data_IF_252214821222
#
_entry.id   IF_252214821222
#
_cell.length_a   1.000
_cell.length_b   1.000
_cell.length_c   1.000
_cell.angle_alpha   90.00
_cell.angle_beta   90.00
_cell.angle_gamma   90.00
#
_symmetry.space_group_name_H-M   'P 1'
#
loop_
_entity.id
_entity.type
_entity.pdbx_description
1 polymer ?
#
# COMPACT_ATOMS: atom_id res chain seq x y z
N UNK A 1 117.27 34.16 91.53
CA UNK A 1 116.89 33.27 92.55
C UNK A 1 116.40 34.35 93.58
N UNK A 2 114.94 33.95 93.79
CA UNK A 2 114.71 34.98 95.27
C UNK A 2 113.33 33.85 95.92
N UNK A 3 113.42 33.53 96.24
CA UNK A 3 112.83 32.06 97.13
C UNK A 3 111.99 33.01 98.23
N UNK A 4 110.40 33.20 97.37
CA UNK A 4 109.35 34.14 98.52
C UNK A 4 108.39 33.05 99.20
N UNK A 5 108.60 33.07 100.96
CA UNK A 5 107.94 31.60 101.53
C UNK A 5 106.56 32.01 101.00
N UNK A 6 106.10 30.24 100.97
CA UNK A 6 104.56 29.94 101.06
C UNK A 6 104.18 30.48 102.26
N UNK A 7 104.28 31.68 102.67
CA UNK A 7 102.92 31.61 104.29
C UNK A 7 101.74 30.87 104.19
N UNK A 8 101.96 30.01 104.61
CA UNK A 8 100.34 29.10 105.19
C UNK A 8 99.60 30.11 106.27
N UNK A 9 98.46 30.42 105.46
CA UNK A 9 97.61 31.02 105.96
C UNK A 9 96.62 30.67 105.83
N UNK A 10 95.60 30.73 107.34
CA UNK A 10 94.29 29.81 107.39
C UNK A 10 93.35 30.19 106.86
N UNK A 11 92.68 29.51 106.40
CA UNK A 11 91.48 29.72 105.17
C UNK A 11 90.62 30.93 106.14
N UNK A 12 90.34 30.35 107.61
CA UNK A 12 89.58 31.38 107.97
C UNK A 12 90.28 32.71 108.39
N UNK A 13 91.28 33.22 108.32
CA UNK A 13 92.04 34.54 108.34
C UNK A 13 92.10 35.35 107.58
N UNK A 14 92.39 34.31 106.16
CA UNK A 14 92.42 34.58 104.27
C UNK A 14 90.81 35.38 104.11
N UNK A 15 89.50 34.40 104.37
CA UNK A 15 88.43 34.95 104.77
C UNK A 15 88.32 36.63 104.78
N UNK A 16 88.78 36.38 106.27
CA UNK A 16 87.98 37.91 107.07
C UNK A 16 88.96 39.02 106.80
N UNK A 17 90.35 38.58 105.72
CA UNK A 17 90.87 40.05 105.34
C UNK A 17 90.75 40.48 103.57
N UNK A 18 90.07 39.33 102.75
CA UNK A 18 89.08 39.74 101.77
C UNK A 18 87.38 40.47 101.95
N UNK A 19 87.03 39.61 103.17
CA UNK A 19 85.86 40.71 103.06
C UNK A 19 86.05 42.41 103.94
N UNK A 20 87.24 42.24 104.42
CA UNK A 20 87.74 43.89 105.17
C UNK A 20 88.04 44.55 104.11
N UNK A 21 88.34 44.30 102.78
CA UNK A 21 88.78 44.67 101.64
C UNK A 21 87.88 44.64 100.37
N UNK A 22 86.53 44.26 100.99
CA UNK A 22 85.96 44.00 99.50
C UNK A 22 86.19 43.28 98.30
N UNK A 23 87.55 42.64 98.37
CA UNK A 23 88.15 42.02 97.16
C UNK A 23 87.59 40.54 97.34
N UNK A 24 87.36 39.46 95.96
CA UNK A 24 86.93 38.79 95.32
C UNK A 24 88.47 37.85 95.48
N UNK A 25 88.38 36.58 96.00
CA UNK A 25 89.33 35.93 95.01
C UNK A 25 89.90 35.40 94.09
N UNK A 26 91.19 35.28 94.10
CA UNK A 26 91.94 35.33 92.40
C UNK A 26 92.10 33.95 92.10
N UNK A 27 91.76 33.68 90.51
CA UNK A 27 91.53 32.41 90.14
C UNK A 27 92.74 31.59 90.42
N UNK A 28 94.20 32.27 90.52
CA UNK A 28 95.20 31.57 91.18
C UNK A 28 95.36 30.70 92.84
N UNK A 29 94.46 31.71 93.70
CA UNK A 29 94.20 31.12 94.80
C UNK A 29 93.29 30.25 94.70
N UNK A 30 92.44 29.87 94.13
CA UNK A 30 90.98 29.35 94.23
C UNK A 30 91.68 28.17 93.23
N UNK A 31 92.55 28.06 92.30
CA UNK A 31 93.47 26.82 92.17
C UNK A 31 94.19 25.99 92.77
N UNK A 32 94.69 26.63 93.41
CA UNK A 32 95.73 26.47 94.80
C UNK A 32 95.07 25.22 95.91
N UNK A 33 93.66 26.00 95.96
CA UNK A 33 93.03 25.35 97.66
C UNK A 33 92.06 23.96 96.54
N UNK A 34 91.08 24.70 95.86
CA UNK A 34 90.14 23.58 95.19
C UNK A 34 90.50 22.63 94.09
N UNK A 35 92.04 22.39 93.69
CA UNK A 35 92.74 22.06 92.46
C UNK A 35 92.11 22.47 91.48
N UNK A 36 92.91 22.31 90.22
CA UNK A 36 93.27 22.88 88.46
C UNK A 36 91.29 22.17 88.01
N UNK A 37 91.05 20.93 88.18
CA UNK A 37 90.35 20.35 87.58
C UNK A 37 88.93 21.18 88.17
N UNK A 38 89.09 20.68 89.36
CA UNK A 38 87.45 21.80 90.04
C UNK A 38 87.06 23.21 90.08
N UNK A 39 88.46 24.00 89.74
CA UNK A 39 89.06 25.15 89.32
C UNK A 39 88.07 25.64 88.32
N UNK A 40 88.34 24.94 86.99
CA UNK A 40 87.94 24.60 85.38
C UNK A 40 86.24 24.82 85.53
N UNK A 41 86.05 23.80 86.41
CA UNK A 41 84.25 23.55 86.32
C UNK A 41 83.87 24.66 86.50
N UNK A 42 84.34 25.15 87.60
CA UNK A 42 83.88 25.99 87.79
C UNK A 42 83.20 27.40 87.03
N UNK A 43 84.63 27.96 86.99
CA UNK A 43 84.94 29.01 85.82
C UNK A 43 84.47 28.82 84.35
N UNK A 44 83.60 27.35 83.89
CA UNK A 44 83.21 27.10 82.74
C UNK A 44 81.35 27.24 83.10
N UNK A 45 80.84 27.04 83.92
CA UNK A 45 79.07 26.52 84.62
C UNK A 45 78.82 28.55 85.25
N UNK A 46 80.02 29.21 85.29
CA UNK A 46 80.23 30.60 86.33
C UNK A 46 79.50 31.34 85.34
N UNK A 47 78.19 32.70 85.80
CA UNK A 47 77.51 33.46 84.64
C UNK A 47 78.64 34.50 84.58
N UNK A 48 78.47 35.21 82.93
CA UNK A 48 79.72 36.22 82.65
C UNK A 48 79.99 37.00 83.32
N UNK A 49 79.39 37.80 84.38
CA UNK A 49 79.64 38.70 85.28
C UNK A 49 80.62 38.30 86.83
N UNK A 50 80.70 36.65 87.18
CA UNK A 50 81.30 36.18 87.61
C UNK A 50 82.82 35.70 87.05
N UNK A 51 82.66 35.41 85.76
CA UNK A 51 84.15 35.17 85.03
C UNK A 51 85.12 35.99 85.20
N UNK A 52 84.58 37.45 84.88
CA UNK A 52 85.09 38.78 85.03
C UNK A 52 85.65 39.02 86.47
N UNK A 53 84.99 38.88 87.30
CA UNK A 53 85.24 39.22 88.51
C UNK A 53 86.04 37.94 88.95
N UNK A 54 86.35 36.54 88.86
CA UNK A 54 87.37 35.79 89.03
C UNK A 54 88.41 35.59 88.17
N UNK A 55 88.62 36.74 87.45
CA UNK A 55 89.64 37.17 86.57
C UNK A 55 90.15 35.78 85.26
N UNK A 56 89.20 35.36 85.29
CA UNK A 56 88.81 33.91 83.89
C UNK A 56 88.68 34.60 82.53
N UNK A 57 88.06 35.67 82.47
CA UNK A 57 88.14 36.35 81.43
C UNK A 57 89.77 36.77 81.18
N UNK A 58 90.57 37.23 80.42
CA UNK A 58 91.67 37.79 79.90
C UNK A 58 91.46 39.33 80.38
N UNK A 59 91.92 40.01 81.01
CA UNK A 59 91.62 41.50 80.98
C UNK A 59 92.48 41.97 79.70
N UNK A 60 91.82 42.64 79.16
CA UNK A 60 91.74 42.96 77.96
C UNK A 60 93.23 43.90 78.27
N UNK A 61 94.20 43.22 77.40
CA UNK A 61 95.75 43.87 77.57
C UNK A 61 95.17 45.29 77.03
N UNK A 62 95.22 45.95 77.60
CA UNK A 62 95.64 47.68 77.12
C UNK A 62 97.01 47.44 76.09
N UNK A 63 96.79 48.03 74.71
CA UNK A 63 97.56 47.87 74.04
C UNK A 63 98.86 48.26 74.45
N UNK A 64 99.68 47.37 74.12
CA UNK A 64 101.71 47.68 74.44
C UNK A 64 101.31 49.04 74.23
N UNK A 65 102.90 49.75 74.84
CA UNK A 65 102.96 51.37 74.90
C UNK A 65 103.62 51.97 73.76
N UNK A 66 103.10 51.04 72.69
CA UNK A 66 103.98 51.87 71.26
C UNK A 66 102.73 51.33 70.44
N UNK A 67 101.12 52.62 70.53
CA UNK A 67 100.30 51.87 69.59
C UNK A 67 100.10 52.91 68.41
N UNK A 68 101.67 53.65 68.20
CA UNK A 68 100.99 55.25 67.09
C UNK A 68 102.71 54.17 65.95
N UNK A 69 102.47 53.76 65.25
CA UNK A 69 103.21 53.85 64.22
C UNK A 69 102.96 54.96 63.17
N UNK A 70 103.47 56.09 63.10
CA UNK A 70 103.53 56.94 62.03
C UNK A 70 103.38 56.14 60.72
N UNK A 71 102.30 56.37 59.70
CA UNK A 71 101.94 55.71 58.55
C UNK A 71 103.02 56.26 57.78
N UNK A 72 104.01 55.12 57.50
CA UNK A 72 104.85 55.70 56.13
C UNK A 72 103.42 56.04 55.09
N UNK A 73 103.94 57.25 54.11
CA UNK A 73 103.04 57.92 53.40
C UNK A 73 103.37 56.86 52.04
N UNK A 74 102.08 56.17 51.38
CA UNK A 74 101.18 57.58 50.67
C UNK A 74 99.84 56.69 50.54
N UNK A 75 98.89 56.81 51.52
CA UNK A 75 97.78 56.55 51.09
C UNK A 75 97.49 58.03 51.25
N UNK A 76 97.11 58.16 49.53
CA UNK A 76 97.04 59.45 48.58
C UNK A 76 95.38 59.20 49.26
N UNK A 77 95.33 60.21 50.90
CA UNK A 77 93.62 60.87 50.99
C UNK A 77 93.76 61.72 49.36
N UNK A 78 92.72 61.12 48.45
CA UNK A 78 92.37 62.05 47.86
C UNK A 78 91.36 62.36 48.26
N UNK A 79 91.29 63.81 48.50
CA UNK A 79 90.21 64.73 48.71
C UNK A 79 89.23 64.03 48.20
N UNK A 80 87.45 64.01 48.72
CA UNK A 80 86.69 63.36 47.84
C UNK A 80 86.40 63.82 46.82
N UNK A 81 87.23 64.44 45.44
CA UNK A 81 86.42 65.19 44.70
C UNK A 81 85.10 65.70 44.06
N UNK A 82 84.43 64.41 44.47
CA UNK A 82 83.17 64.94 43.82
C UNK A 82 82.49 65.52 45.29
N UNK A 83 81.97 66.60 44.50
CA UNK A 83 81.33 67.82 45.66
C UNK A 83 80.01 67.10 45.62
N UNK A 84 79.10 66.28 45.13
CA UNK A 84 78.06 65.41 45.48
C UNK A 84 77.85 64.62 46.52
N UNK A 85 79.32 63.75 46.59
CA UNK A 85 79.48 63.01 48.32
C UNK A 85 79.69 63.50 49.11
N UNK A 86 80.24 64.65 49.17
CA UNK A 86 80.91 65.73 50.51
C UNK A 86 79.45 66.46 51.13
N UNK A 87 78.57 67.05 49.78
CA UNK A 87 77.55 67.37 50.17
C UNK A 87 76.52 66.91 50.56
N UNK A 88 76.76 65.12 50.45
CA UNK A 88 75.63 63.79 50.93
C UNK A 88 76.00 63.92 52.13
N UNK A 89 76.85 64.01 52.75
CA UNK A 89 77.80 63.89 54.48
C UNK A 89 77.59 64.88 55.24
N UNK A 90 77.15 66.12 54.62
CA UNK A 90 76.70 66.85 55.57
C UNK A 90 75.16 66.97 56.03
N UNK A 91 75.29 67.13 57.49
CA UNK A 91 73.95 66.86 58.62
C UNK A 91 72.24 67.24 57.32
N UNK A 92 72.71 68.51 56.40
CA UNK A 92 71.80 68.99 55.57
C UNK A 92 71.24 67.39 53.70
N UNK A 93 72.40 67.22 53.55
CA UNK A 93 72.60 65.97 52.92
C UNK A 93 72.00 64.81 52.62
N UNK A 94 72.21 64.35 54.28
CA UNK A 94 71.52 63.17 54.49
C UNK A 94 70.25 63.32 54.58
N UNK A 95 69.57 64.36 55.16
CA UNK A 95 68.37 64.83 55.46
C UNK A 95 67.51 64.75 54.36
N UNK A 96 68.21 65.43 52.87
CA UNK A 96 67.66 65.21 51.68
C UNK A 96 67.80 63.98 51.41
N UNK A 97 68.67 63.13 51.00
CA UNK A 97 68.82 61.61 50.68
C UNK A 97 67.68 61.29 51.66
N UNK A 98 67.32 61.24 53.43
CA UNK A 98 66.52 60.30 53.31
C UNK A 98 65.25 60.62 52.96
N UNK A 99 64.99 62.09 52.53
CA UNK A 99 63.83 62.29 52.34
C UNK A 99 63.39 61.74 51.04
N UNK A 100 64.15 61.88 50.18
CA UNK A 100 64.54 61.17 48.82
C UNK A 100 63.83 59.51 48.73
N UNK A 101 64.73 59.17 49.57
CA UNK A 101 64.77 57.60 49.73
C UNK A 101 63.22 57.21 50.52
N UNK A 102 62.51 57.75 51.42
CA UNK A 102 61.36 58.03 51.69
C UNK A 102 60.45 57.93 50.80
N UNK A 103 60.47 58.93 50.00
CA UNK A 103 59.49 59.39 48.48
C UNK A 103 59.70 58.57 47.46
N UNK A 104 60.84 57.62 47.65
CA UNK A 104 61.18 56.64 46.50
C UNK A 104 60.59 55.64 47.08
N UNK A 105 60.66 55.25 48.96
CA UNK A 105 59.73 53.79 49.20
C UNK A 105 58.14 54.56 49.23
N UNK A 106 57.72 55.45 49.25
CA UNK A 106 56.20 55.92 49.25
C UNK A 106 56.20 55.64 48.19
N UNK A 107 56.52 56.40 46.79
CA UNK A 107 55.93 55.87 45.56
C UNK A 107 55.98 54.21 44.95
N UNK A 108 56.86 53.42 45.34
CA UNK A 108 57.04 52.18 45.02
C UNK A 108 55.86 51.62 45.94
N UNK A 109 55.78 52.04 47.16
CA UNK A 109 54.79 51.31 47.74
C UNK A 109 53.30 51.64 47.41
N UNK A 110 52.93 52.48 47.00
CA UNK A 110 51.80 53.44 46.21
C UNK A 110 51.70 52.69 45.17
N UNK A 111 52.57 52.48 44.13
CA UNK A 111 52.45 51.64 43.01
C UNK A 111 52.13 50.24 42.89
N UNK A 112 52.62 49.73 44.00
CA UNK A 112 52.67 48.28 44.35
C UNK A 112 50.86 48.10 45.07
N UNK A 113 50.59 49.18 45.68
CA UNK A 113 49.42 48.78 46.04
C UNK A 113 48.33 49.29 45.02
N UNK A 114 48.11 50.04 44.43
CA UNK A 114 47.36 50.25 43.02
C UNK A 114 47.30 49.31 42.09
N UNK A 115 48.56 48.59 41.55
CA UNK A 115 49.03 47.73 41.17
C UNK A 115 48.04 46.41 41.26
N UNK A 116 47.86 46.00 42.63
CA UNK A 116 47.47 45.03 43.41
C UNK A 116 45.95 45.06 43.25
N UNK A 117 45.07 46.84 43.77
CA UNK A 117 43.99 46.70 43.54
C UNK A 117 43.42 46.95 42.12
N UNK A 118 44.38 47.25 41.28
CA UNK A 118 43.70 47.31 39.46
C UNK A 118 44.08 45.51 39.26
N UNK A 119 44.80 44.71 39.81
CA UNK A 119 44.34 43.35 39.49
C UNK A 119 43.20 43.13 40.16
N UNK A 120 43.24 43.14 40.95
CA UNK A 120 41.76 42.73 42.12
C UNK A 120 40.19 43.39 41.39
N UNK A 121 40.38 44.51 41.39
CA UNK A 121 39.19 45.48 40.10
C UNK A 121 38.93 44.16 39.08
N UNK A 122 40.03 44.06 38.26
CA UNK A 122 39.77 43.14 36.78
C UNK A 122 39.47 42.01 37.51
N UNK A 123 40.35 41.49 37.99
CA UNK A 123 39.69 39.79 38.27
C UNK A 123 37.97 39.88 39.07
N UNK A 124 37.66 40.89 39.85
CA UNK A 124 36.22 41.04 40.41
C UNK A 124 35.41 41.11 39.08
N UNK A 125 35.79 42.24 37.99
CA UNK A 125 35.03 42.36 36.89
C UNK A 125 34.38 41.42 36.16
N UNK A 126 36.01 40.97 35.46
CA UNK A 126 35.92 39.68 34.94
C UNK A 126 35.02 38.33 35.52
N UNK A 127 34.92 38.58 37.07
CA UNK A 127 33.69 37.29 37.22
C UNK A 127 32.38 37.39 37.48
N UNK A 128 32.39 38.74 37.40
CA UNK A 128 30.95 39.77 37.02
C UNK A 128 30.35 39.55 35.97
N UNK A 129 31.48 39.36 34.79
CA UNK A 129 31.09 39.82 33.61
C UNK A 129 31.01 38.35 33.01
N UNK A 130 31.38 37.12 33.97
CA UNK A 130 31.25 35.75 33.41
C UNK A 130 29.84 34.99 33.63
N UNK A 131 29.51 35.41 34.84
CA UNK A 131 28.17 35.16 36.05
C UNK A 131 26.90 36.08 34.70
N UNK A 132 27.51 37.34 34.68
CA UNK A 132 26.01 38.26 33.42
C UNK A 132 25.94 37.14 33.04
N UNK A 133 27.09 36.84 31.97
CA UNK A 133 26.86 35.73 30.81
C UNK A 133 26.01 35.06 31.10
N UNK A 134 26.33 33.87 32.18
CA UNK A 134 25.58 32.23 33.01
C UNK A 134 24.60 32.93 33.01
N UNK A 135 23.87 33.78 33.78
CA UNK A 135 22.65 33.95 33.93
C UNK A 135 21.90 34.50 32.24
N UNK A 136 22.29 35.04 31.89
CA UNK A 136 21.55 35.35 30.27
C UNK A 136 21.44 33.74 29.65
N UNK A 137 22.32 33.33 29.53
CA UNK A 137 22.48 32.10 28.89
C UNK A 137 21.89 31.16 29.51
N UNK A 138 21.62 31.18 30.24
CA UNK A 138 20.78 30.32 31.36
C UNK A 138 19.06 30.75 30.75
N UNK A 139 19.02 31.78 30.90
CA UNK A 139 17.36 32.36 30.65
C UNK A 139 17.39 32.02 29.26
N UNK A 140 18.30 32.47 27.94
CA UNK A 140 17.83 32.06 26.55
C UNK A 140 17.77 30.54 27.00
N UNK A 141 18.22 29.29 26.90
CA UNK A 141 17.65 28.29 27.54
C UNK A 141 16.86 27.77 27.75
N UNK A 142 16.33 28.43 28.81
CA UNK A 142 15.12 28.47 29.42
C UNK A 142 13.62 28.65 28.75
N UNK A 143 14.33 29.39 28.18
CA UNK A 143 13.22 30.42 27.68
C UNK A 143 13.36 29.53 25.67
N UNK A 144 14.15 29.01 25.43
CA UNK A 144 14.23 27.84 24.18
C UNK A 144 13.63 26.90 24.28
N UNK A 145 13.99 25.97 25.67
CA UNK A 145 13.29 24.54 25.96
C UNK A 145 11.60 24.86 26.14
N UNK A 146 10.99 26.13 26.59
CA UNK A 146 9.54 26.47 26.49
C UNK A 146 8.91 26.42 24.90
N UNK A 147 9.68 26.95 24.51
CA UNK A 147 9.42 27.14 22.99
C UNK A 147 9.18 26.11 22.06
N UNK A 148 11.08 25.01 22.49
CA UNK A 148 10.63 23.99 21.57
C UNK A 148 9.81 22.82 21.85
N UNK A 149 9.35 23.21 23.02
CA UNK A 149 8.16 22.10 23.99
C UNK A 149 7.29 22.24 23.23
N UNK A 150 6.51 23.94 22.93
CA UNK A 150 5.30 24.13 22.56
C UNK A 150 5.08 23.89 21.30
N UNK A 151 6.46 23.96 20.62
CA UNK A 151 6.31 23.75 18.68
C UNK A 151 5.76 21.71 18.65
N UNK A 152 7.18 21.43 19.73
CA UNK A 152 6.75 20.21 19.53
C UNK A 152 5.34 19.43 19.72
N UNK A 153 4.66 20.14 20.72
CA UNK A 153 3.27 19.48 21.20
C UNK A 153 2.24 20.44 20.48
N UNK A 154 2.65 21.40 19.54
CA UNK A 154 1.68 22.00 18.52
C UNK A 154 2.09 21.06 17.12
N UNK A 155 3.01 20.87 16.59
CA UNK A 155 3.30 19.87 15.62
C UNK A 155 2.64 18.69 16.17
N UNK A 156 2.92 18.04 16.97
CA UNK A 156 1.98 16.86 17.61
C UNK A 156 0.32 16.76 16.96
N UNK A 157 -0.29 18.29 17.91
CA UNK A 157 -2.02 17.82 17.83
C UNK A 157 -1.84 18.27 16.16
N UNK A 158 -1.38 18.94 15.28
CA UNK A 158 -1.48 19.25 13.50
C UNK A 158 -1.50 18.06 12.98
N UNK A 159 -0.43 16.98 13.55
CA UNK A 159 0.09 16.04 12.90
C UNK A 159 -1.49 14.86 13.18
N UNK A 160 -2.09 14.91 14.42
CA UNK A 160 -2.74 13.72 14.64
C UNK A 160 -4.13 14.64 14.10
N UNK A 161 -4.43 15.61 13.95
CA UNK A 161 -5.45 16.72 13.36
C UNK A 161 -5.33 16.17 11.68
N UNK A 162 -4.02 16.03 10.90
CA UNK A 162 -4.39 16.05 9.59
C UNK A 162 -3.96 14.59 9.04
N UNK A 163 -3.89 13.59 9.89
CA UNK A 163 -4.21 11.90 9.99
C UNK A 163 -5.20 11.22 10.14
N UNK A 164 -6.32 12.61 10.91
CA UNK A 164 -7.89 12.04 11.21
C UNK A 164 -8.50 12.89 10.05
N UNK A 165 -8.15 14.17 9.39
CA UNK A 165 -8.94 14.51 8.31
C UNK A 165 -8.71 13.42 7.15
N UNK A 166 -7.48 13.12 6.80
CA UNK A 166 -7.06 12.42 5.82
C UNK A 166 -8.02 10.74 5.90
N UNK A 167 -7.78 10.21 6.90
CA UNK A 167 -8.73 9.47 7.24
C UNK A 167 -10.13 9.35 6.59
N UNK A 168 -10.73 10.51 7.40
CA UNK A 168 -12.08 10.88 7.15
C UNK A 168 -11.94 10.79 5.41
N UNK A 169 -11.69 11.48 4.42
CA UNK A 169 -11.48 11.77 3.05
C UNK A 169 -11.25 10.80 2.58
N UNK A 170 -9.99 9.92 3.27
CA UNK A 170 -9.91 8.42 2.69
C UNK A 170 -11.05 7.57 2.40
N UNK A 171 -11.93 7.67 3.82
CA UNK A 171 -13.09 6.53 3.98
C UNK A 171 -14.27 7.15 3.19
N UNK A 172 -14.32 8.28 3.19
CA UNK A 172 -15.35 9.15 2.38
C UNK A 172 -15.48 8.66 1.05
N UNK A 173 -14.37 8.86 0.86
CA UNK A 173 -14.20 8.42 -0.89
C UNK A 173 -13.73 6.91 -1.18
N UNK A 174 -13.41 6.15 -0.49
CA UNK A 174 -13.88 4.59 -0.53
C UNK A 174 -15.18 4.63 -0.32
N UNK A 175 -16.03 4.81 0.08
CA UNK A 175 -17.19 4.61 0.35
C UNK A 175 -18.28 5.60 -1.14
N UNK A 176 -18.05 6.17 -1.41
CA UNK A 176 -18.38 6.94 -2.69
C UNK A 176 -17.99 5.82 -3.86
N UNK A 177 -16.82 5.23 -3.87
CA UNK A 177 -16.01 4.58 -5.03
C UNK A 177 -16.83 3.67 -4.99
N UNK A 178 -17.16 2.64 -4.14
CA UNK A 178 -18.01 1.36 -3.32
C UNK A 178 -18.99 1.25 -4.41
N UNK A 179 -19.54 2.31 -3.80
CA UNK A 179 -20.78 2.76 -4.44
C UNK A 179 -21.50 3.05 -6.13
N UNK A 180 -20.30 3.61 -6.21
CA UNK A 180 -19.98 4.18 -7.94
C UNK A 180 -19.68 2.61 -8.64
N UNK A 181 -19.01 1.12 -8.54
CA UNK A 181 -18.41 0.17 -8.46
C UNK A 181 -19.73 -0.53 -8.63
N UNK A 182 -20.36 -0.55 -7.51
CA UNK A 182 -21.59 -1.85 -7.08
C UNK A 182 -22.61 -1.39 -8.24
N UNK A 183 -22.76 0.34 -8.53
CA UNK A 183 -23.95 0.70 -9.07
C UNK A 183 -23.68 0.56 -10.81
N UNK A 184 -22.23 0.48 -11.20
CA UNK A 184 -21.68 -0.01 -12.75
C UNK A 184 -22.05 -1.24 -12.84
N UNK A 185 -21.45 -1.75 -11.86
CA UNK A 185 -22.03 -3.35 -12.01
C UNK A 185 -23.24 -3.91 -12.22
N UNK A 186 -24.32 -3.09 -11.30
CA UNK A 186 -25.42 -3.75 -11.96
C UNK A 186 -26.01 -2.81 -13.03
N UNK A 187 -25.53 -1.58 -13.43
CA UNK A 187 -25.92 -1.28 -14.74
C UNK A 187 -24.98 -2.55 -16.20
N UNK A 188 -24.22 -2.73 -15.72
CA UNK A 188 -23.58 -3.49 -16.85
C UNK A 188 -24.09 -4.94 -16.92
N UNK A 189 -24.59 -5.29 -15.71
CA UNK A 189 -25.18 -6.50 -16.29
C UNK A 189 -26.61 -6.95 -16.25
N UNK A 190 -27.22 -5.68 -16.02
CA UNK A 190 -28.63 -5.74 -16.30
C UNK A 190 -28.55 -5.03 -18.30
N UNK A 191 -27.75 -4.37 -18.59
CA UNK A 191 -27.44 -4.26 -19.80
C UNK A 191 -26.77 -5.85 -20.87
N UNK A 192 -26.32 -6.06 -20.18
CA UNK A 192 -25.79 -7.74 -20.96
C UNK A 192 -27.08 -8.46 -20.66
N UNK A 193 -27.82 -8.47 -19.72
CA UNK A 193 -28.94 -9.63 -19.47
C UNK A 193 -30.21 -9.38 -20.16
N UNK A 194 -30.12 -7.75 -20.91
CA UNK A 194 -31.23 -7.51 -21.99
C UNK A 194 -30.70 -7.93 -23.40
N UNK A 195 -29.30 -7.23 -23.42
CA UNK A 195 -28.98 -8.24 -25.03
C UNK A 195 -28.67 -9.43 -25.02
N UNK A 196 -28.43 -9.83 -24.45
CA UNK A 196 -28.91 -11.52 -23.97
C UNK A 196 -30.07 -12.11 -24.62
N UNK A 197 -31.03 -11.61 -23.71
CA UNK A 197 -32.60 -11.94 -23.59
C UNK A 197 -33.29 -11.04 -25.18
N UNK A 198 -32.77 -10.67 -25.71
CA UNK A 198 -32.98 -9.92 -27.33
C UNK A 198 -32.41 -10.71 -28.24
N UNK A 199 -30.98 -11.51 -28.15
CA UNK A 199 -30.42 -12.45 -29.45
C UNK A 199 -31.39 -13.88 -28.71
N UNK A 200 -31.67 -14.24 -27.68
CA UNK A 200 -32.81 -15.67 -27.66
C UNK A 200 -33.76 -15.07 -28.02
N UNK A 201 -34.36 -13.85 -28.15
CA UNK A 201 -35.78 -13.60 -28.64
C UNK A 201 -35.48 -13.77 -30.29
N UNK A 202 -34.08 -13.34 -31.13
CA UNK A 202 -33.75 -13.19 -32.13
C UNK A 202 -33.57 -14.43 -33.04
N UNK A 203 -33.26 -15.60 -31.91
CA UNK A 203 -33.08 -17.07 -31.85
C UNK A 203 -33.88 -18.09 -32.33
N UNK A 204 -34.68 -17.78 -31.28
CA UNK A 204 -36.27 -18.36 -30.85
C UNK A 204 -37.20 -18.21 -32.43
N UNK A 205 -37.43 -16.73 -32.79
CA UNK A 205 -38.21 -16.27 -33.80
C UNK A 205 -37.17 -16.76 -34.94
N UNK A 206 -35.58 -16.45 -35.24
CA UNK A 206 -35.66 -17.11 -36.44
C UNK A 206 -35.75 -18.67 -36.80
N UNK A 207 -35.61 -19.97 -35.45
CA UNK A 207 -36.12 -21.09 -35.39
C UNK A 207 -36.84 -21.08 -35.87
N UNK A 208 -38.17 -20.83 -35.22
CA UNK A 208 -39.54 -20.82 -36.07
C UNK A 208 -39.89 -21.06 -37.07
N UNK A 209 -39.68 -19.67 -37.95
CA UNK A 209 -39.46 -19.49 -38.99
C UNK A 209 -39.13 -20.76 -40.15
N UNK A 210 -37.44 -20.98 -39.29
CA UNK A 210 -36.89 -22.27 -40.32
C UNK A 210 -37.63 -23.63 -39.94
N UNK A 211 -38.54 -23.71 -38.70
CA UNK A 211 -38.84 -25.14 -38.74
C UNK A 211 -40.65 -25.08 -39.53
N UNK A 212 -41.31 -23.75 -39.52
CA UNK A 212 -42.53 -23.40 -40.25
C UNK A 212 -42.35 -23.60 -41.70
N UNK A 213 -41.11 -22.95 -42.32
CA UNK A 213 -41.00 -23.52 -43.67
C UNK A 213 -40.45 -25.14 -43.77
N UNK A 214 -39.78 -25.63 -42.99
CA UNK A 214 -39.61 -26.98 -43.07
C UNK A 214 -40.96 -27.90 -43.65
N UNK A 215 -41.52 -27.57 -42.00
CA UNK A 215 -42.73 -28.08 -42.04
C UNK A 215 -43.97 -28.00 -43.54
N UNK A 216 -43.77 -26.65 -43.62
CA UNK A 216 -44.83 -26.12 -44.84
C UNK A 216 -44.12 -27.21 -45.85
N UNK A 217 -42.76 -27.55 -46.61
CA UNK A 217 -42.27 -28.16 -47.58
C UNK A 217 -42.68 -29.50 -47.17
N UNK A 218 -42.30 -30.12 -46.27
CA UNK A 218 -42.63 -31.73 -45.92
C UNK A 218 -44.27 -31.89 -46.26
N UNK A 219 -45.48 -30.93 -45.56
CA UNK A 219 -46.42 -31.00 -46.12
C UNK A 219 -46.85 -31.31 -47.73
N UNK A 220 -45.80 -30.24 -48.43
CA UNK A 220 -46.49 -30.16 -49.67
C UNK A 220 -45.87 -31.70 -50.46
N UNK A 221 -44.67 -31.85 -50.00
CA UNK A 221 -44.35 -33.38 -50.52
C UNK A 221 -45.04 -33.95 -50.41
N UNK A 222 -45.76 -34.43 -48.84
CA UNK A 222 -46.88 -35.38 -48.27
C UNK A 222 -48.08 -35.42 -49.61
N UNK A 223 -48.15 -34.31 -49.75
CA UNK A 223 -49.49 -33.73 -50.95
C UNK A 223 -49.19 -34.61 -52.27
N UNK A 224 -48.23 -34.16 -52.33
CA UNK A 224 -47.62 -34.08 -53.35
C UNK A 224 -47.56 -36.03 -54.08
N UNK A 225 -46.82 -36.85 -52.86
CA UNK A 225 -46.93 -38.12 -53.04
C UNK A 225 -47.94 -38.87 -52.46
N UNK A 226 -49.06 -38.05 -51.80
CA UNK A 226 -50.48 -39.12 -51.82
C UNK A 226 -51.25 -38.52 -53.40
N UNK A 227 -50.79 -37.21 -54.12
CA UNK A 227 -51.56 -37.49 -55.40
C UNK A 227 -51.18 -38.47 -56.36
N UNK A 228 -49.63 -38.54 -56.59
CA UNK A 228 -48.77 -39.31 -57.19
C UNK A 228 -49.65 -40.66 -57.22
N UNK A 229 -49.95 -40.92 -55.77
CA UNK A 229 -50.47 -42.56 -55.49
C UNK A 229 -52.02 -42.64 -56.08
N UNK A 230 -52.66 -41.94 -55.95
CA UNK A 230 -54.35 -41.22 -55.84
C UNK A 230 -53.84 -41.47 -57.88
N UNK A 231 -52.74 -40.85 -58.74
CA UNK A 231 -53.68 -40.58 -59.88
C UNK A 231 -52.77 -42.20 -60.42
N UNK A 232 -52.04 -42.80 -59.79
CA UNK A 232 -51.45 -44.65 -60.60
C UNK A 232 -52.50 -45.34 -60.07
N UNK A 233 -53.58 -44.60 -58.92
CA UNK A 233 -54.52 -46.11 -58.75
C UNK A 233 -55.47 -45.51 -59.35
N UNK A 234 -55.99 -44.55 -59.98
CA UNK A 234 -56.82 -44.26 -60.92
C UNK A 234 -56.45 -44.40 -62.16
N UNK A 235 -55.70 -44.63 -62.56
CA UNK A 235 -54.49 -44.86 -63.81
C UNK A 235 -54.96 -46.40 -64.02
N UNK A 236 -54.54 -47.46 -63.08
CA UNK A 236 -54.88 -49.09 -62.69
C UNK A 236 -56.46 -48.71 -63.05
N UNK A 237 -57.42 -48.31 -62.12
CA UNK A 237 -58.83 -48.22 -62.33
C UNK A 237 -59.29 -48.48 -63.73
N UNK A 238 -59.12 -47.10 -64.27
CA UNK A 238 -58.99 -47.15 -65.80
C UNK A 238 -58.84 -47.90 -66.70
N UNK A 239 -57.62 -48.56 -66.40
CA UNK A 239 -57.21 -49.71 -67.52
C UNK A 239 -57.85 -50.90 -67.15
N UNK A 240 -58.73 -51.35 -65.87
CA UNK A 240 -59.39 -52.32 -65.35
C UNK A 240 -60.86 -52.14 -66.00
N UNK A 241 -61.53 -50.64 -66.07
CA UNK A 241 -62.25 -50.56 -66.36
C UNK A 241 -62.46 -50.42 -68.24
N UNK A 242 -61.75 -49.74 -68.82
CA UNK A 242 -60.82 -50.34 -70.35
C UNK A 242 -61.45 -51.55 -70.43
N UNK A 243 -60.49 -52.37 -69.54
CA UNK A 243 -60.94 -53.68 -70.25
C UNK A 243 -62.13 -54.64 -69.94
N UNK A 244 -62.59 -54.64 -69.03
CA UNK A 244 -63.75 -54.75 -68.70
C UNK A 244 -64.70 -54.15 -69.73
N UNK A 245 -64.87 -53.24 -70.12
CA UNK A 245 -66.31 -52.45 -71.11
C UNK A 245 -65.27 -53.40 -72.85
N UNK A 246 -64.25 -53.20 -73.23
CA UNK A 246 -63.57 -54.02 -74.28
C UNK A 246 -64.33 -55.77 -74.29
N UNK A 247 -64.09 -56.48 -72.77
CA UNK A 247 -64.80 -57.54 -72.80
C UNK A 247 -66.51 -57.46 -72.74
N UNK A 248 -66.77 -56.79 -72.12
CA UNK A 248 -68.63 -56.41 -72.48
C UNK A 248 -69.24 -56.03 -73.88
N UNK A 249 -68.02 -54.76 -74.60
CA UNK A 249 -67.98 -54.75 -76.01
C UNK A 249 -68.41 -56.14 -76.79
N UNK A 250 -67.44 -57.00 -76.67
CA UNK A 250 -67.40 -58.26 -77.38
C UNK A 250 -68.67 -59.39 -77.27
N UNK A 251 -68.76 -58.96 -75.89
CA UNK A 251 -70.17 -60.22 -75.53
C UNK A 251 -71.27 -59.78 -76.10
N UNK A 252 -71.44 -58.18 -76.44
CA UNK A 252 -72.69 -57.59 -76.99
C UNK A 252 -72.69 -58.01 -78.29
N UNK A 253 -71.48 -58.01 -78.88
CA UNK A 253 -71.49 -57.96 -80.12
C UNK A 253 -71.46 -59.66 -80.83
N UNK A 254 -70.80 -59.86 -79.77
CA UNK A 254 -71.46 -62.01 -79.98
C UNK A 254 -72.84 -61.71 -80.00
N UNK A 255 -73.20 -61.82 -79.08
CA UNK A 255 -74.92 -61.52 -78.52
C UNK A 255 -76.06 -61.09 -80.03
N UNK A 256 -75.64 -60.11 -80.36
CA UNK A 256 -75.74 -59.51 -81.56
C UNK A 256 -75.84 -60.60 -82.68
N UNK A 257 -74.45 -60.96 -83.55
CA UNK A 257 -74.42 -61.38 -84.35
C UNK A 257 -75.03 -62.78 -83.89
N UNK A 258 -75.48 -63.69 -83.11
CA UNK A 258 -76.39 -64.50 -82.54
C UNK A 258 -77.79 -63.86 -83.03
N UNK A 259 -78.12 -63.22 -82.53
CA UNK A 259 -79.58 -62.97 -82.78
C UNK A 259 -79.70 -62.74 -84.66
N UNK A 260 -78.65 -61.68 -84.94
CA UNK A 260 -78.29 -61.74 -86.60
C UNK A 260 -78.77 -62.98 -87.42
N UNK A 261 -78.01 -63.77 -86.81
CA UNK A 261 -78.02 -65.39 -87.58
C UNK A 261 -78.83 -66.27 -87.20
N UNK A 262 -79.93 -65.90 -85.89
CA UNK A 262 -81.00 -66.88 -85.98
C UNK A 262 -81.90 -65.75 -86.66
N UNK A 263 -82.19 -64.60 -86.72
CA UNK A 263 -82.77 -63.91 -88.01
C UNK A 263 -82.83 -64.16 -89.21
N UNK A 264 -81.24 -64.22 -89.78
CA UNK A 264 -81.30 -64.90 -90.55
C UNK A 264 -82.08 -66.35 -91.66
N UNK A 265 -81.08 -67.42 -90.56
CA UNK A 265 -81.72 -68.57 -90.34
C UNK A 265 -83.25 -68.68 -90.37
N UNK A 266 -84.41 -67.71 -89.74
CA UNK A 266 -85.39 -68.33 -90.02
C UNK A 266 -85.61 -67.10 -91.27
N UNK A 267 -85.18 -66.48 -92.02
CA UNK A 267 -85.70 -66.36 -92.83
C UNK A 267 -85.10 -67.18 -94.09
N UNK A 268 -84.35 -67.95 -94.05
CA UNK A 268 -83.76 -68.85 -94.91
C UNK A 268 -84.87 -69.65 -94.88
N UNK A 269 -85.68 -70.19 -93.48
CA UNK A 269 -86.07 -71.40 -93.43
C UNK A 269 -87.75 -70.82 -94.08
N UNK A 270 -87.88 -69.43 -93.90
CA UNK A 270 -89.20 -69.23 -94.57
C UNK A 270 -89.34 -69.34 -96.12
N UNK A 271 -87.97 -68.93 -96.95
CA UNK A 271 -87.78 -68.87 -98.15
C UNK A 271 -87.78 -70.29 -98.70
N UNK A 272 -87.57 -70.91 -97.65
CA UNK A 272 -87.09 -72.57 -98.19
C UNK A 272 -88.99 -73.04 -98.25
N UNK A 273 -89.47 -72.81 -97.28
CA UNK A 273 -90.79 -73.36 -97.12
C UNK A 273 -91.90 -72.41 -98.39
N UNK A 274 -91.46 -71.42 -98.67
CA UNK A 274 -92.16 -70.62 -99.36
C UNK A 274 -91.48 -71.26 -100.89
N UNK A 275 -90.33 -71.96 -101.61
CA UNK A 275 -89.93 -72.62 -102.11
C UNK A 275 -90.69 -74.02 -102.15
N UNK A 276 -90.86 -74.68 -101.14
CA UNK A 276 -91.66 -75.79 -101.14
C UNK A 276 -92.86 -75.92 -101.32
N UNK A 277 -93.11 -74.68 -101.25
CA UNK A 277 -94.88 -74.25 -101.12
C UNK A 277 -95.08 -74.10 -102.60
N UNK A 278 -94.19 -73.18 -103.37
CA UNK A 278 -94.12 -73.15 -104.49
C UNK A 278 -94.02 -74.28 -105.47
N UNK A 279 -93.11 -75.49 -104.77
CA UNK A 279 -92.54 -76.45 -105.72
C UNK A 279 -93.34 -77.68 -105.52
N UNK A 280 -94.20 -77.33 -104.38
CA UNK A 280 -95.76 -78.40 -104.16
C UNK A 280 -97.00 -77.61 -105.13
N UNK A 281 -96.91 -76.42 -105.27
CA UNK A 281 -97.94 -76.00 -106.33
C UNK A 281 -97.73 -76.24 -107.48
N UNK A 282 -96.14 -76.51 -108.22
CA UNK A 282 -95.86 -77.16 -109.15
C UNK A 282 -96.37 -78.33 -109.63
N UNK A 283 -95.65 -79.02 -108.62
CA UNK A 283 -95.99 -80.88 -108.07
C UNK A 283 -97.41 -81.15 -108.41
N UNK A 284 -98.34 -79.71 -107.93
CA UNK A 284 -100.09 -80.11 -108.27
C UNK A 284 -100.43 -79.59 -109.29
N UNK A 285 -99.88 -78.66 -110.21
CA UNK A 285 -99.86 -78.46 -111.44
C UNK A 285 -99.55 -79.59 -112.35
N UNK A 286 -98.69 -80.37 -112.16
CA UNK A 286 -98.24 -81.70 -113.34
C UNK A 286 -99.20 -82.87 -113.28
N UNK A 287 -99.93 -83.32 -112.50
CA UNK A 287 -101.21 -84.33 -111.88
C UNK A 287 -102.28 -83.77 -112.38
N UNK A 288 -102.79 -83.23 -112.48
CA UNK A 288 -104.31 -83.41 -113.01
C UNK A 288 -104.47 -82.24 -114.12
N UNK A 289 -104.69 -83.03 -115.19
CA UNK A 289 -105.29 -82.07 -116.37
C UNK A 289 -106.73 -82.15 -116.83
N UNK A 290 -107.38 -81.23 -116.22
CA UNK A 290 -108.74 -80.45 -116.95
C UNK A 290 -110.07 -80.76 -116.71
N UNK A 291 -111.13 -79.97 -116.53
CA UNK A 291 -111.15 -78.56 -116.35
C UNK A 291 -112.53 -78.25 -115.23
N UNK A 292 -112.21 -76.87 -115.02
CA UNK A 292 -113.59 -75.82 -115.10
C UNK A 292 -112.29 -74.40 -114.33
N UNK A 293 -112.82 -73.52 -115.12
CA UNK A 293 -113.71 -72.64 -115.44
C UNK A 293 -113.49 -71.48 -114.12
N UNK A 294 -112.96 -70.20 -114.28
CA UNK A 294 -113.09 -68.44 -114.15
C UNK A 294 -113.66 -68.58 -112.66
N UNK A 295 -113.39 -67.52 -111.81
CA UNK A 295 -112.98 -66.26 -112.02
C UNK A 295 -112.11 -65.61 -111.20
N UNK A 296 -111.72 -64.40 -111.40
CA UNK A 296 -110.33 -63.71 -111.33
C UNK A 296 -110.39 -63.12 -109.72
N UNK A 297 -109.79 -62.31 -108.70
CA UNK A 297 -109.11 -61.17 -108.99
C UNK A 297 -107.77 -60.91 -107.49
N UNK A 298 -106.95 -60.35 -108.24
CA UNK A 298 -105.48 -60.15 -107.58
C UNK A 298 -105.48 -58.85 -106.36
N UNK A 299 -104.29 -58.24 -105.76
CA UNK A 299 -104.04 -58.41 -104.84
C UNK A 299 -104.12 -56.98 -104.45
N UNK A 300 -103.53 -56.54 -102.99
CA UNK A 300 -103.21 -55.30 -102.51
C UNK A 300 -102.41 -55.35 -101.21
N UNK A 301 -101.31 -54.98 -101.23
CA UNK A 301 -100.24 -54.84 -99.84
C UNK A 301 -100.30 -53.78 -99.20
N UNK A 302 -99.52 -53.13 -97.83
CA UNK A 302 -99.86 -53.36 -96.40
C UNK A 302 -99.79 -51.59 -96.39
N UNK A 303 -99.98 -51.20 -94.82
CA UNK A 303 -98.82 -50.85 -94.51
C UNK A 303 -98.31 -51.05 -93.00
N UNK A 304 -97.51 -50.53 -92.62
CA UNK A 304 -96.36 -49.79 -91.84
C UNK A 304 -96.21 -49.82 -90.02
N UNK A 305 -95.52 -50.24 -89.39
CA UNK A 305 -94.12 -49.54 -88.63
C UNK A 305 -95.23 -49.10 -87.16
N UNK A 306 -95.29 -49.24 -85.90
CA UNK A 306 -94.28 -48.68 -85.11
C UNK A 306 -94.39 -49.13 -83.87
N UNK A 307 -93.28 -48.96 -83.36
CA UNK A 307 -92.94 -49.65 -81.66
C UNK A 307 -92.82 -48.21 -81.16
N UNK A 308 -93.58 -48.28 -79.93
CA UNK A 308 -93.07 -47.04 -78.86
C UNK A 308 -93.77 -47.95 -77.32
N UNK A 309 -92.87 -48.05 -76.86
CA UNK A 309 -93.56 -48.05 -75.43
C UNK A 309 -92.25 -48.94 -74.67
N UNK A 310 -90.95 -48.02 -73.93
CA UNK A 310 -90.72 -46.99 -72.94
C UNK A 310 -91.72 -48.29 -71.26
N UNK A 311 -90.34 -48.56 -71.07
CA UNK A 311 -90.35 -49.30 -69.22
C UNK A 311 -89.13 -47.98 -68.22
N UNK A 312 -90.00 -46.71 -67.34
CA UNK A 312 -89.03 -46.31 -66.60
C UNK A 312 -88.00 -47.23 -65.68
N UNK A 313 -87.80 -46.20 -64.63
CA UNK A 313 -87.17 -46.24 -63.34
C UNK A 313 -85.52 -47.19 -63.46
N UNK A 314 -84.95 -46.65 -62.75
CA UNK A 314 -84.29 -47.23 -60.97
C UNK A 314 -83.33 -46.15 -60.46
N UNK A 315 -83.63 -45.76 -59.32
CA UNK A 315 -82.55 -45.04 -58.69
C UNK A 315 -82.41 -43.66 -58.76
N UNK A 316 -82.76 -42.48 -57.97
CA UNK A 316 -82.71 -42.13 -56.88
C UNK A 316 -81.28 -42.55 -55.72
N UNK A 317 -80.81 -40.87 -55.11
CA UNK A 317 -80.57 -40.13 -53.99
C UNK A 317 -79.39 -41.09 -53.48
N UNK A 318 -78.64 -39.98 -52.75
CA UNK A 318 -78.21 -40.06 -51.65
C UNK A 318 -77.23 -38.62 -51.38
N UNK A 319 -77.57 -37.67 -50.69
CA UNK A 319 -77.15 -36.69 -49.34
C UNK A 319 -75.40 -37.24 -48.83
N UNK A 320 -74.70 -36.57 -49.04
CA UNK A 320 -74.44 -36.08 -47.79
C UNK A 320 -73.43 -34.52 -47.34
N UNK A 321 -73.61 -33.79 -46.63
CA UNK A 321 -73.24 -32.46 -46.53
C UNK A 321 -71.81 -32.60 -44.77
N UNK A 322 -71.45 -32.47 -45.05
CA UNK A 322 -70.02 -32.45 -43.49
C UNK A 322 -69.85 -30.56 -43.54
N UNK A 323 -70.53 -29.79 -42.66
CA UNK A 323 -69.53 -28.89 -41.45
C UNK A 323 -68.33 -28.94 -40.74
N UNK A 324 -68.05 -28.21 -40.02
CA UNK A 324 -67.37 -27.77 -39.20
C UNK A 324 -65.96 -27.73 -39.35
N UNK A 325 -65.04 -26.79 -39.17
CA UNK A 325 -64.78 -25.86 -38.13
C UNK A 325 -63.65 -26.44 -37.16
N UNK A 326 -62.67 -25.72 -37.40
CA UNK A 326 -62.29 -25.14 -35.75
C UNK A 326 -60.99 -24.49 -36.34
N UNK A 327 -60.69 -23.01 -35.90
CA UNK A 327 -59.57 -22.17 -35.51
C UNK A 327 -59.16 -22.62 -34.13
N UNK A 328 -57.68 -22.71 -33.69
CA UNK A 328 -57.49 -22.66 -32.69
C UNK A 328 -56.03 -21.93 -32.16
N UNK A 329 -56.86 -20.56 -32.25
CA UNK A 329 -55.62 -19.68 -31.49
C UNK A 329 -54.83 -20.15 -30.30
N UNK A 330 -53.82 -19.90 -30.20
CA UNK A 330 -52.86 -19.60 -29.04
C UNK A 330 -52.91 -18.73 -28.23
N UNK A 331 -53.67 -19.12 -26.86
CA UNK A 331 -52.73 -18.29 -26.03
C UNK A 331 -52.55 -18.41 -24.15
N UNK A 332 -51.21 -17.61 -24.39
CA UNK A 332 -49.67 -18.06 -23.44
C UNK A 332 -50.13 -17.72 -22.00
N UNK A 333 -49.81 -18.62 -21.05
CA UNK A 333 -49.50 -18.30 -19.63
C UNK A 333 -48.72 -17.49 -19.56
N UNK A 334 -49.13 -16.51 -18.76
CA UNK A 334 -48.54 -15.36 -18.01
C UNK A 334 -47.95 -15.87 -16.48
N UNK A 335 -46.43 -16.41 -16.56
CA UNK A 335 -45.55 -16.22 -15.51
C UNK A 335 -45.37 -14.87 -15.48
N UNK A 336 -45.86 -14.42 -14.04
CA UNK A 336 -45.37 -13.10 -13.58
C UNK A 336 -45.64 -13.48 -11.81
N UNK A 337 -44.42 -14.07 -10.60
CA UNK A 337 -44.45 -13.75 -9.93
C UNK A 337 -43.18 -14.17 -9.06
N UNK A 338 -42.14 -13.72 -9.07
CA UNK A 338 -41.08 -14.00 -8.22
C UNK A 338 -39.98 -12.67 -8.69
N UNK A 339 -40.14 -11.78 -7.73
CA UNK A 339 -39.07 -11.18 -7.70
C UNK A 339 -39.89 -10.20 -6.34
#
# INVERSE_FOLDING_TARGET
>A
MNKNFSVDISPKSRRLELQAKNETPKQREIKNYIGPIRTKILCDFSPPDMKNLLGVTPQLEGPPKNLWTPPSDKIILRPVTNHNIIKALTHDGIIKLGEQVKRNYEADVNKKLNDNLSREINEIRSMFEAEKRHAINLSINETRNVYESKIDLLTKEHESKLQSALAEVVEKSNKRLQKAVVAERVSVTHQMLKKLRDEIGYMVIKLYDEFERKSRVDRENMIADFNKTIRNERNKNNDILNAFEKEKNLEINIQRLEIENKYLNLLINSVKAERSCSETRMSFRQQNFQPSVDDEDEPLFPPEIILYYNIDDFLSDNNFSIESNDEIDNDVRTFEELT
#
